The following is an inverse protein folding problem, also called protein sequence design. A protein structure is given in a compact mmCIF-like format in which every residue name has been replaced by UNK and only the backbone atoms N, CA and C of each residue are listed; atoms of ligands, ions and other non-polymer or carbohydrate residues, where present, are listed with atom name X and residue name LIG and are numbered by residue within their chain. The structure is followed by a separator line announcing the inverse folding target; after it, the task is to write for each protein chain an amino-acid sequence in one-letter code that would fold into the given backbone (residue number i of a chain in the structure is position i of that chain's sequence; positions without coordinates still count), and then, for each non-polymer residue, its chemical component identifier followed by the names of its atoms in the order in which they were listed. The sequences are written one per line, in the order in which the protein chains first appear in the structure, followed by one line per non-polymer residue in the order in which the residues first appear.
data_IF_144784765381
#
_entry.id   IF_144784765381
#
_cell.length_a   1.000
_cell.length_b   1.000
_cell.length_c   1.000
_cell.angle_alpha   90.00
_cell.angle_beta   90.00
_cell.angle_gamma   90.00
#
_symmetry.space_group_name_H-M   'P 1'
#
loop_
_entity.id
_entity.type
_entity.pdbx_description
1 polymer ?
#
# COMPACT_ATOMS: atom_id res chain seq x y z
N UNK A 1 -7.89 -13.65 8.54
CA UNK A 1 -7.66 -11.81 8.31
C UNK A 1 -7.52 -10.92 9.29
N UNK A 2 -7.13 -11.39 10.61
CA UNK A 2 -7.18 -10.63 11.49
C UNK A 2 -5.76 -9.75 11.26
N UNK A 3 -4.38 -9.94 10.67
CA UNK A 3 -3.13 -8.88 10.10
C UNK A 3 -3.87 -7.91 9.27
N UNK A 4 -4.68 -8.56 8.56
CA UNK A 4 -5.14 -7.21 7.67
C UNK A 4 -6.15 -6.54 8.29
N UNK A 5 -6.86 -6.60 8.86
CA UNK A 5 -7.91 -5.83 9.55
C UNK A 5 -6.86 -4.94 10.40
N UNK A 6 -6.14 -5.56 11.38
CA UNK A 6 -5.08 -4.57 12.13
C UNK A 6 -3.89 -3.58 11.06
N UNK A 7 -3.62 -3.66 9.84
CA UNK A 7 -2.96 -2.97 9.04
C UNK A 7 -3.55 -2.33 8.59
N UNK A 8 -4.84 -2.96 8.06
CA UNK A 8 -5.18 -1.69 6.91
C UNK A 8 -7.01 -0.73 7.49
N UNK A 9 -6.88 -1.05 8.72
CA UNK A 9 -7.74 -0.26 9.28
C UNK A 9 -8.98 -0.76 9.17
N UNK A 10 -9.56 -2.20 9.04
CA UNK A 10 -10.55 -2.32 8.32
C UNK A 10 -11.20 -3.72 7.12
N UNK A 11 -11.48 -4.41 7.37
CA UNK A 11 -11.86 -5.49 6.14
C UNK A 11 -13.28 -5.22 5.16
N UNK A 12 -12.54 -5.13 3.99
CA UNK A 12 -13.79 -4.83 2.75
C UNK A 12 -13.53 -6.86 2.04
N UNK A 13 -14.79 -6.94 1.86
CA UNK A 13 -14.77 -8.46 0.47
C UNK A 13 -14.37 -8.76 -0.33
N UNK A 14 -13.56 -7.54 -0.40
CA UNK A 14 -12.41 -7.43 -1.64
C UNK A 14 -10.89 -8.18 -0.97
N UNK A 15 -10.79 -8.01 -0.22
CA UNK A 15 -9.40 -9.00 0.78
C UNK A 15 -9.78 -9.82 0.63
N UNK A 16 -11.00 -10.81 0.39
CA UNK A 16 -11.48 -12.63 0.51
C UNK A 16 -10.39 -12.82 -0.64
N UNK A 17 -10.26 -12.52 -1.56
CA UNK A 17 -9.71 -12.82 -3.04
C UNK A 17 -8.11 -11.96 -3.19
N UNK A 18 -6.88 -12.32 -1.99
CA UNK A 18 -5.91 -11.28 -2.16
C UNK A 18 -5.13 -11.29 -3.75
N UNK A 19 -5.69 -12.37 -4.73
CA UNK A 19 -4.92 -12.65 -5.87
C UNK A 19 -5.53 -11.85 -6.67
N UNK A 20 -6.95 -11.24 -6.61
CA UNK A 20 -7.52 -10.25 -7.51
C UNK A 20 -6.82 -9.36 -7.94
N UNK A 21 -7.03 -8.69 -9.59
CA UNK A 21 -6.25 -7.33 -9.00
C UNK A 21 -6.88 -6.42 -8.89
N UNK A 22 -8.36 -6.79 -8.48
CA UNK A 22 -9.24 -5.38 -7.92
C UNK A 22 -8.66 -5.28 -6.01
N UNK A 23 -8.31 -6.66 -5.09
CA UNK A 23 -8.02 -6.65 -4.00
C UNK A 23 -6.69 -6.05 -4.38
N UNK A 24 -5.50 -6.17 -5.19
CA UNK A 24 -4.12 -5.14 -5.11
C UNK A 24 -4.25 -4.04 -5.16
N UNK A 25 -5.28 -3.88 -6.16
CA UNK A 25 -5.12 -2.39 -6.87
C UNK A 25 -6.07 -1.33 -5.73
N UNK A 26 -7.26 -1.92 -5.01
CA UNK A 26 -7.53 -1.53 -3.43
C UNK A 26 -6.36 -1.56 -2.47
N UNK A 27 -5.51 -2.41 -1.69
CA UNK A 27 -4.63 -2.55 -0.65
C UNK A 27 -3.93 -1.35 -1.38
N UNK A 28 -3.05 -1.45 -2.71
CA UNK A 28 -2.53 0.00 -3.33
C UNK A 28 -2.91 1.18 -3.26
N UNK A 29 -4.09 1.73 -3.16
CA UNK A 29 -5.04 2.74 -2.93
C UNK A 29 -4.95 3.09 -1.28
N UNK A 30 -4.98 2.26 -0.72
CA UNK A 30 -5.13 2.10 1.25
C UNK A 30 -3.67 2.87 1.46
N UNK A 31 -2.35 2.39 0.99
CA UNK A 31 -1.41 2.46 1.48
C UNK A 31 -0.71 3.62 0.97
N UNK A 32 -1.54 3.92 -0.23
CA UNK A 32 -1.07 5.46 -0.60
C UNK A 32 -1.99 6.64 0.11
N UNK A 33 -3.22 6.51 0.41
CA UNK A 33 -3.68 6.77 1.14
C UNK A 33 -3.60 7.67 2.69
N UNK A 34 -2.79 6.28 3.16
CA UNK A 34 -2.02 6.45 4.10
C UNK A 34 -0.60 6.77 4.51
N UNK A 35 -0.24 6.79 3.10
CA UNK A 35 1.54 7.53 3.20
C UNK A 35 1.20 8.63 3.41
N UNK A 36 0.30 9.30 2.85
CA UNK A 36 0.05 10.42 2.18
C UNK A 36 -0.08 11.42 3.60
N UNK A 37 -1.38 10.69 4.98
CA UNK A 37 -1.80 11.30 5.71
C UNK A 37 -0.53 11.15 6.93
N UNK A 38 0.43 9.92 6.75
CA UNK A 38 1.61 10.22 7.59
C UNK A 38 2.36 10.82 7.07
N UNK A 39 3.15 11.63 5.74
CA UNK A 39 3.71 12.65 5.44
C UNK A 39 2.92 13.95 5.54
N UNK A 40 1.61 14.07 5.79
CA UNK A 40 1.24 15.22 6.11
C UNK A 40 2.07 16.45 7.11
N UNK A 41 1.76 17.43 7.05
CA UNK A 41 2.20 18.69 7.88
C UNK A 41 1.68 18.42 9.53
N UNK A 42 0.36 17.67 9.48
CA UNK A 42 -0.22 17.74 10.76
C UNK A 42 -0.42 16.77 11.60
N UNK A 43 0.00 16.18 12.67
CA UNK A 43 -0.22 15.03 13.27
C UNK A 43 -2.06 14.76 13.34
N UNK A 44 -2.39 13.65 12.74
CA UNK A 44 -3.60 13.06 13.21
C UNK A 44 -3.07 11.90 13.53
N UNK A 45 -4.72 11.08 13.89
CA UNK A 45 -4.39 9.92 14.87
C UNK A 45 -4.73 9.00 13.65
N UNK A 46 -3.83 7.78 12.96
CA UNK A 46 -3.61 6.84 12.07
C UNK A 46 -4.73 5.56 12.49
N UNK A 47 -5.40 5.27 11.85
CA UNK A 47 -6.53 3.72 12.69
C UNK A 47 -5.55 2.73 11.51
N UNK A 48 -5.10 3.04 10.79
CA UNK A 48 -3.91 1.98 9.77
C UNK A 48 -2.65 1.85 9.57
N UNK A 49 -1.76 0.92 9.71
CA UNK A 49 -0.57 0.98 9.31
C UNK A 49 0.56 0.76 8.35
N UNK A 50 -0.35 0.32 7.21
CA UNK A 50 -0.10 0.02 6.16
C UNK A 50 0.73 0.70 5.32
N UNK A 51 1.09 1.27 4.99
CA UNK A 51 2.08 2.38 3.91
C UNK A 51 2.68 1.75 2.13
N UNK A 52 2.70 2.40 1.74
CA UNK A 52 3.44 2.39 0.10
C UNK A 52 4.93 2.53 0.59
N UNK A 53 5.68 1.69 0.01
CA UNK A 53 7.34 1.78 0.26
C UNK A 53 7.76 2.48 -0.84
N UNK A 54 8.27 3.46 0.14
CA UNK A 54 9.20 4.47 -0.74
C UNK A 54 9.81 4.37 -1.75
N UNK A 55 9.82 3.32 -2.56
CA UNK A 55 10.77 3.11 -3.93
C UNK A 55 9.19 3.24 -4.99
N UNK A 56 9.72 4.37 -6.08
CA UNK A 56 9.38 4.03 -7.45
C UNK A 56 9.86 2.84 -8.35
N UNK A 57 8.93 2.34 -8.86
CA UNK A 57 9.04 1.45 -9.99
C UNK A 57 9.34 1.99 -11.50
N UNK A 58 10.40 2.68 -12.03
CA UNK A 58 9.66 3.23 -13.36
C UNK A 58 9.96 1.86 -14.25
N UNK A 59 9.79 2.07 -15.53
CA UNK A 59 9.47 1.10 -16.20
C UNK A 59 11.01 1.05 -17.35
N UNK A 60 11.79 1.68 -16.47
CA UNK A 60 13.50 1.50 -17.00
C UNK A 60 13.78 -0.02 -15.81
N UNK A 61 14.04 -1.34 -16.59
CA UNK A 61 14.86 -2.06 -16.04
C UNK A 61 16.56 -1.53 -16.44
N UNK A 62 16.89 -1.12 -15.24
CA UNK A 62 18.64 -1.16 -15.25
C UNK A 62 19.46 -2.39 -15.31
N UNK A 63 19.22 -2.91 -16.78
CA UNK A 63 20.26 -3.49 -17.06
C UNK A 63 21.45 -3.14 -16.82
N UNK A 64 22.53 -3.30 -16.12
CA UNK A 64 24.15 -2.95 -15.71
C UNK A 64 24.54 -3.27 -17.00
N UNK A 65 24.63 -2.94 -18.04
CA UNK A 65 25.73 -3.03 -18.81
C UNK A 65 26.88 -2.94 -18.70
N UNK A 66 27.73 -3.86 -18.68
CA UNK A 66 28.84 -4.82 -18.31
C UNK A 66 29.58 -5.07 -19.30
N UNK A 67 29.97 -4.05 -20.26
CA UNK A 67 30.69 -4.35 -21.25
C UNK A 67 31.97 -3.60 -21.87
#
# INVERSE_FOLDING_TARGET
MSLWAEHIGGLESTFERPTSIECVRRVRSLSESNSNQYAAGEVTDMEARLLKYLVEVDRVSQEEDDG
#
